data_IF_119867542893
#
_entry.id   IF_119867542893
#
_cell.length_a   1.000
_cell.length_b   1.000
_cell.length_c   1.000
_cell.angle_alpha   90.00
_cell.angle_beta   90.00
_cell.angle_gamma   90.00
#
_symmetry.space_group_name_H-M   'P 1'
#
loop_
_entity.id
_entity.type
_entity.pdbx_description
1 polymer ?
#
# COMPACT_ATOMS: atom_id res chain seq x y z
N UNK A 1 1.97 -7.74 -14.63
CA UNK A 1 2.84 -7.43 -13.35
C UNK A 1 2.01 -8.68 -12.18
N UNK A 2 1.86 -9.88 -13.33
CA UNK A 2 1.38 -11.06 -12.25
C UNK A 2 2.58 -12.09 -11.77
N UNK A 3 4.06 -11.70 -12.53
CA UNK A 3 5.07 -13.13 -12.28
C UNK A 3 6.11 -12.51 -10.76
N UNK A 4 5.35 -11.44 -10.65
CA UNK A 4 6.32 -11.25 -9.06
C UNK A 4 5.19 -11.12 -8.08
N UNK A 5 4.42 -11.53 -7.83
CA UNK A 5 2.71 -11.83 -6.96
C UNK A 5 2.29 -12.95 -6.52
N UNK A 6 1.54 -13.07 -5.54
CA UNK A 6 1.31 -14.21 -5.05
C UNK A 6 0.38 -14.15 -4.32
N UNK A 7 -0.84 -14.54 -4.78
CA UNK A 7 -2.07 -14.52 -3.40
C UNK A 7 -1.60 -14.95 -2.22
N UNK A 8 -2.15 -14.37 -1.07
CA UNK A 8 -1.94 -14.44 0.16
C UNK A 8 -3.04 -16.12 0.32
N UNK A 9 -4.24 -16.10 -0.14
CA UNK A 9 -5.30 -17.31 -0.21
C UNK A 9 -4.79 -18.55 -0.97
N UNK A 10 -3.79 -18.05 -1.84
CA UNK A 10 -3.33 -19.41 -2.50
C UNK A 10 -1.75 -20.99 -2.10
N UNK A 11 -1.53 -19.78 -1.23
CA UNK A 11 -0.34 -19.93 -0.43
C UNK A 11 -1.52 -20.79 1.17
N UNK A 12 -2.26 -20.33 1.48
CA UNK A 12 -3.10 -20.61 2.77
C UNK A 12 -3.81 -22.19 2.36
N UNK A 13 -4.12 -22.13 1.41
CA UNK A 13 -5.28 -23.36 0.93
C UNK A 13 -4.62 -24.33 0.53
N UNK A 14 -2.80 -24.10 0.58
CA UNK A 14 -1.51 -25.47 0.65
C UNK A 14 -1.64 -26.25 1.95
N UNK A 15 -1.79 -25.64 3.46
CA UNK A 15 -1.43 -25.85 4.55
C UNK A 15 -2.25 -26.83 5.34
N UNK A 16 -2.33 -27.43 5.80
CA UNK A 16 -2.46 -28.20 6.85
C UNK A 16 -2.96 -27.24 7.99
N UNK A 17 -4.52 -27.21 8.17
CA UNK A 17 -5.16 -26.64 9.47
C UNK A 17 -5.86 -25.76 9.19
N UNK A 18 -6.81 -24.70 10.57
CA UNK A 18 -7.21 -23.69 9.74
C UNK A 18 -6.74 -22.75 9.56
N UNK A 19 -6.72 -21.66 8.90
CA UNK A 19 -5.97 -20.03 8.50
C UNK A 19 -6.71 -19.70 8.35
N UNK A 20 -7.35 -18.49 9.28
CA UNK A 20 -7.59 -17.02 9.15
C UNK A 20 -6.89 -15.88 8.54
N UNK A 21 -7.54 -15.57 7.15
CA UNK A 21 -6.78 -14.07 6.85
C UNK A 21 -7.80 -12.94 6.26
N UNK A 22 -7.60 -12.15 7.20
CA UNK A 22 -8.20 -10.66 7.34
C UNK A 22 -7.14 -9.82 6.46
N UNK A 23 -8.50 -9.18 5.44
CA UNK A 23 -7.44 -8.13 4.80
C UNK A 23 -7.95 -6.67 5.62
N UNK A 24 -7.07 -6.09 6.28
CA UNK A 24 -7.06 -4.92 7.33
C UNK A 24 -5.71 -4.50 8.04
N UNK A 25 -5.62 -3.16 8.12
CA UNK A 25 -4.73 -2.29 8.51
C UNK A 25 -4.41 -2.56 10.24
N UNK A 26 -3.69 -3.49 11.13
CA UNK A 26 -3.21 -3.29 11.77
C UNK A 26 -3.10 -1.86 12.73
N UNK A 27 -3.63 -0.89 13.50
CA UNK A 27 -3.67 0.06 14.15
C UNK A 27 -3.23 0.61 15.62
N UNK A 28 -3.49 -0.59 16.26
CA UNK A 28 -3.18 -0.51 17.28
C UNK A 28 -2.74 -1.73 18.10
N UNK A 29 -2.03 -2.36 19.46
CA UNK A 29 -1.60 -3.58 20.01
C UNK A 29 -1.90 -3.06 21.30
N UNK A 30 -2.90 -3.50 22.27
CA UNK A 30 -2.48 -3.80 24.05
C UNK A 30 -1.87 -5.04 24.36
N UNK A 31 -0.92 -4.86 24.62
CA UNK A 31 0.03 -5.92 25.45
C UNK A 31 -0.69 -6.29 26.77
N UNK A 32 -1.50 -5.83 27.42
CA UNK A 32 -1.58 -5.92 28.56
C UNK A 32 -2.67 -6.76 28.99
N UNK A 33 -3.82 -6.56 27.21
CA UNK A 33 -5.28 -7.47 27.09
C UNK A 33 -5.20 -8.71 25.88
N UNK A 34 -3.86 -8.52 25.31
CA UNK A 34 -3.37 -9.06 24.81
C UNK A 34 -4.61 -9.04 22.88
N UNK A 35 -4.79 -8.21 22.53
CA UNK A 35 -5.49 -7.70 21.95
C UNK A 35 -4.88 -6.86 20.97
N UNK A 36 -5.29 -6.77 19.28
CA UNK A 36 -4.50 -6.12 18.18
C UNK A 36 -5.86 -5.77 17.92
N UNK A 37 -6.03 -3.77 17.89
CA UNK A 37 -7.07 -3.24 16.45
C UNK A 37 -6.85 -3.33 15.38
N UNK A 38 -7.72 -4.11 14.27
CA UNK A 38 -7.54 -3.97 13.19
C UNK A 38 -8.77 -2.67 12.84
N UNK A 39 -8.26 -2.53 11.06
CA UNK A 39 -9.14 -1.20 10.84
C UNK A 39 -9.07 -1.88 9.34
N UNK A 40 -10.21 -2.21 8.96
CA UNK A 40 -10.48 -2.27 7.06
C UNK A 40 -11.42 -1.22 7.18
N UNK A 41 -10.72 -0.23 5.94
CA UNK A 41 -11.50 0.73 5.21
C UNK A 41 -12.05 0.31 3.63
N UNK A 42 -13.34 1.03 3.83
CA UNK A 42 -14.33 0.32 2.57
C UNK A 42 -15.36 1.49 1.80
N UNK A 43 -15.47 1.67 0.66
CA UNK A 43 -15.80 2.33 0.11
C UNK A 43 -17.33 1.66 0.02
N UNK A 44 -18.48 1.69 0.95
CA UNK A 44 -19.77 1.13 1.12
C UNK A 44 -20.71 1.84 0.02
N UNK A 45 -20.99 1.15 -1.48
CA UNK A 45 -21.64 0.89 -2.31
C UNK A 45 -22.86 -0.08 -1.05
N UNK A 46 -24.66 1.13 -0.60
CA UNK A 46 -25.25 0.14 0.21
C UNK A 46 -25.27 -1.26 -0.22
N UNK A 47 -25.00 -2.58 0.58
CA UNK A 47 -25.59 -3.91 -0.15
C UNK A 47 -25.17 -4.92 1.34
N UNK A 48 -26.14 -5.47 1.72
CA UNK A 48 -26.41 -6.26 2.64
C UNK A 48 -25.35 -6.67 3.92
N UNK A 49 -25.92 -6.79 4.89
CA UNK A 49 -25.36 -7.52 6.47
C UNK A 49 -26.01 -8.85 6.41
N UNK A 50 -25.15 -9.38 6.80
CA UNK A 50 -25.10 -11.32 6.64
C UNK A 50 -24.11 -10.62 8.48
N UNK A 51 -25.12 -11.58 9.11
CA UNK A 51 -24.44 -11.95 10.82
C UNK A 51 -23.44 -12.96 10.42
N UNK A 52 -22.52 -12.67 11.42
CA UNK A 52 -21.48 -13.73 11.31
C UNK A 52 -21.10 -13.13 13.31
N UNK A 53 -21.15 -14.47 13.36
CA UNK A 53 -20.86 -15.06 14.70
C UNK A 53 -19.11 -14.56 15.40
N UNK A 54 -19.53 -14.36 16.93
CA UNK A 54 -18.20 -14.61 17.59
C UNK A 54 -16.93 -13.68 17.71
N UNK A 55 -17.36 -12.15 17.13
CA UNK A 55 -15.99 -11.26 17.52
C UNK A 55 -16.63 -9.97 18.35
N UNK A 56 -15.66 -9.35 19.20
CA UNK A 56 -16.17 -8.00 19.51
C UNK A 56 -17.04 -7.03 18.87
N UNK A 57 -17.86 -6.08 19.14
CA UNK A 57 -19.19 -5.81 18.31
C UNK A 57 -17.71 -5.03 17.41
N UNK A 58 -17.63 -4.78 15.68
CA UNK A 58 -17.53 -3.72 15.12
C UNK A 58 -17.51 -2.95 15.49
N UNK A 59 -16.64 -1.58 15.51
CA UNK A 59 -17.35 -0.09 15.53
C UNK A 59 -17.09 0.63 14.32
N UNK A 60 -18.34 1.08 13.81
CA UNK A 60 -17.98 1.85 12.68
C UNK A 60 -17.72 3.24 12.35
N UNK A 61 -16.58 4.26 12.08
CA UNK A 61 -16.58 5.09 12.10
C UNK A 61 -16.37 5.60 10.30
N UNK A 62 -17.06 7.30 10.58
CA UNK A 62 -16.94 7.41 8.76
C UNK A 62 -16.00 8.91 8.88
N UNK A 63 -15.21 8.78 7.87
CA UNK A 63 -14.14 9.80 7.89
C UNK A 63 -14.28 10.08 6.45
N UNK A 64 -13.82 11.46 5.36
CA UNK A 64 -13.57 11.79 4.32
C UNK A 64 -14.87 11.04 3.61
N UNK A 65 -15.97 10.30 3.39
CA UNK A 65 -16.53 9.70 2.82
C UNK A 65 -16.09 7.96 2.86
N UNK A 66 -15.57 7.38 3.44
CA UNK A 66 -14.82 6.38 3.83
C UNK A 66 -15.90 5.61 5.12
N UNK A 67 -15.91 4.53 5.27
CA UNK A 67 -16.56 3.83 6.19
C UNK A 67 -15.06 3.09 6.32
N UNK A 68 -14.56 3.24 8.03
CA UNK A 68 -13.95 2.93 9.18
C UNK A 68 -14.35 1.57 9.89
N UNK A 69 -14.23 0.73 9.28
CA UNK A 69 -14.97 -0.51 10.32
C UNK A 69 -13.83 -1.29 10.79
N UNK A 70 -13.85 -1.12 12.61
CA UNK A 70 -12.44 -1.49 13.36
C UNK A 70 -13.39 -2.80 14.18
N UNK A 71 -12.27 -3.52 14.67
CA UNK A 71 -12.72 -4.43 15.30
C UNK A 71 -11.36 -5.07 16.23
N UNK A 72 -11.62 -5.49 17.24
CA UNK A 72 -10.56 -5.92 18.48
C UNK A 72 -10.12 -7.74 18.31
N UNK A 73 -9.07 -8.58 17.78
CA UNK A 73 -8.89 -9.13 17.73
C UNK A 73 -7.45 -10.00 18.82
N UNK A 74 -8.10 -10.52 19.79
CA UNK A 74 -7.45 -11.91 20.79
C UNK A 74 -6.11 -12.23 20.25
N UNK A 75 -5.33 -12.65 21.20
CA UNK A 75 -3.97 -13.42 20.50
C UNK A 75 -3.22 -13.81 21.93
N UNK A 76 -2.69 -15.16 21.84
CA UNK A 76 -1.84 -15.89 22.59
C UNK A 76 -0.41 -15.44 22.52
N UNK A 77 0.01 -15.64 20.96
CA UNK A 77 1.15 -15.17 20.53
C UNK A 77 0.99 -14.22 19.17
N UNK A 78 1.74 -13.25 19.65
CA UNK A 78 1.65 -12.13 18.66
C UNK A 78 3.06 -11.60 17.79
N UNK A 79 2.96 -12.50 16.40
CA UNK A 79 4.64 -12.14 15.63
C UNK A 79 3.97 -10.68 14.60
N UNK A 80 5.16 -9.89 14.87
CA UNK A 80 5.06 -8.73 13.95
C UNK A 80 6.28 -8.79 12.93
N UNK A 81 5.27 -8.63 11.54
CA UNK A 81 6.13 -8.70 10.69
C UNK A 81 5.60 -7.50 9.46
N UNK A 82 5.30 -6.50 9.70
CA UNK A 82 4.33 -5.24 8.69
C UNK A 82 6.03 -4.62 8.49
N UNK A 83 7.13 -4.79 8.39
CA UNK A 83 8.42 -4.49 7.28
C UNK A 83 8.42 -2.68 7.72
N UNK A 84 8.55 -2.07 6.86
CA UNK A 84 9.00 -0.80 6.87
C UNK A 84 8.63 0.14 5.80
N UNK A 85 8.19 1.31 5.85
CA UNK A 85 8.01 2.22 5.31
C UNK A 85 8.97 3.38 4.53
N UNK A 86 9.22 3.57 3.11
CA UNK A 86 10.08 4.44 2.89
C UNK A 86 10.07 6.14 3.70
N UNK A 87 11.12 6.43 3.91
CA UNK A 87 11.89 7.68 4.51
C UNK A 87 12.02 8.37 3.90
N UNK A 88 11.19 9.62 4.06
CA UNK A 88 11.42 11.11 3.24
C UNK A 88 12.51 11.77 3.99
N UNK A 89 13.50 11.38 5.33
CA UNK A 89 14.31 11.78 6.24
C UNK A 89 14.35 13.61 6.24
N UNK A 90 12.74 13.86 6.73
CA UNK A 90 11.85 15.14 6.82
C UNK A 90 12.30 16.00 5.32
N UNK A 91 12.73 15.70 3.98
CA UNK A 91 13.21 16.45 3.12
C UNK A 91 11.93 17.12 2.14
N UNK A 92 12.02 18.37 2.36
CA UNK A 92 10.28 19.27 2.26
C UNK A 92 10.96 18.75 0.76
N UNK A 93 9.05 18.38 -0.08
CA UNK A 93 8.95 18.00 -1.41
C UNK A 93 9.20 16.77 -1.91
N UNK A 94 9.65 15.54 -0.96
CA UNK A 94 9.84 14.12 -1.22
C UNK A 94 8.81 13.83 -1.68
N UNK A 95 7.56 13.67 -0.64
CA UNK A 95 6.68 13.15 -0.40
C UNK A 95 5.52 13.54 -1.62
N UNK A 96 5.30 14.89 -2.03
CA UNK A 96 4.54 15.48 -2.84
C UNK A 96 5.30 15.22 -4.43
N UNK A 97 6.50 15.16 -4.81
CA UNK A 97 6.79 15.57 -5.96
C UNK A 97 7.73 14.04 -6.61
N UNK A 98 8.06 13.34 -5.46
CA UNK A 98 8.76 12.18 -5.97
C UNK A 98 7.48 10.73 -6.06
N UNK A 99 8.12 9.81 -6.58
CA UNK A 99 7.65 8.46 -6.46
C UNK A 99 8.26 7.12 -5.78
N UNK A 100 7.88 6.71 -4.45
CA UNK A 100 8.90 5.50 -4.16
C UNK A 100 8.68 4.41 -4.80
N UNK A 101 9.72 3.83 -4.52
CA UNK A 101 10.03 2.06 -5.44
C UNK A 101 9.92 1.09 -4.29
N UNK A 102 8.59 0.63 -3.38
CA UNK A 102 8.50 0.02 -1.98
C UNK A 102 7.26 -1.25 -2.47
N UNK A 103 6.22 -0.47 -3.52
CA UNK A 103 4.39 -1.41 -3.60
C UNK A 103 4.82 -1.90 -5.25
N UNK A 104 3.99 -2.72 -5.26
CA UNK A 104 3.47 -2.74 -6.87
C UNK A 104 2.61 -1.62 -7.50
N UNK A 105 1.98 -0.86 -6.64
CA UNK A 105 1.09 0.54 -7.13
C UNK A 105 2.18 1.52 -7.29
N UNK A 106 3.28 1.33 -6.93
CA UNK A 106 4.45 2.20 -7.32
C UNK A 106 5.15 2.23 -8.53
N UNK A 107 5.44 1.18 -8.69
CA UNK A 107 6.01 0.61 -10.09
C UNK A 107 4.56 1.05 -11.36
N UNK A 108 3.51 0.88 -10.65
CA UNK A 108 2.17 1.07 -11.69
C UNK A 108 2.60 2.65 -12.13
N UNK A 109 2.56 3.29 -10.89
CA UNK A 109 2.44 5.19 -10.86
C UNK A 109 4.04 5.36 -11.77
N UNK A 110 4.98 4.78 -11.75
CA UNK A 110 6.33 5.20 -12.37
C UNK A 110 6.13 4.77 -13.88
N UNK A 111 5.81 3.74 -13.93
CA UNK A 111 5.68 3.33 -15.51
C UNK A 111 4.24 4.88 -16.15
N UNK A 112 3.47 4.44 -15.57
CA UNK A 112 1.94 6.12 -15.94
C UNK A 112 2.85 7.26 -16.25
N UNK A 113 3.41 7.94 -15.19
CA UNK A 113 3.92 8.72 -15.32
C UNK A 113 5.57 9.00 -16.30
N UNK A 114 5.73 8.10 -16.84
CA UNK A 114 7.35 7.81 -17.33
C UNK A 114 6.26 7.92 -18.82
N UNK A 115 5.20 7.11 -19.01
CA UNK A 115 5.12 7.66 -20.45
C UNK A 115 4.09 8.63 -20.88
N UNK A 116 3.94 9.28 -19.99
CA UNK A 116 2.58 10.48 -20.05
C UNK A 116 3.79 11.70 -20.06
N UNK A 117 5.13 11.80 -19.78
CA UNK A 117 6.43 12.68 -20.04
C UNK A 117 6.90 12.49 -21.02
N UNK A 118 6.94 10.81 -21.58
CA UNK A 118 7.61 11.20 -22.77
C UNK A 118 6.67 11.27 -24.27
N UNK A 119 5.00 11.13 -23.87
CA UNK A 119 4.31 11.78 -24.31
C UNK A 119 4.12 12.92 -24.95
N UNK A 120 4.16 13.77 -23.61
CA UNK A 120 4.35 15.48 -24.01
C UNK A 120 5.41 16.24 -24.44
N UNK A 121 6.51 15.27 -23.83
CA UNK A 121 7.88 15.49 -24.76
C UNK A 121 7.51 15.76 -26.12
N UNK A 122 7.03 14.29 -27.10
CA UNK A 122 7.02 14.16 -28.31
C UNK A 122 6.40 15.69 -29.10
N UNK A 123 5.46 16.28 -28.17
CA UNK A 123 4.90 17.17 -28.40
C UNK A 123 5.59 18.61 -28.85
N UNK A 124 6.61 18.67 -28.07
CA UNK A 124 7.45 19.77 -27.69
C UNK A 124 8.51 19.68 -29.10
N UNK A 125 8.98 20.99 -29.60
CA UNK A 125 10.02 20.59 -30.74
C UNK A 125 11.37 20.80 -29.54
N UNK A 126 12.41 19.79 -30.52
CA UNK A 126 13.60 19.46 -30.44
C UNK A 126 14.52 20.27 -29.48
N UNK A 127 14.62 21.54 -30.47
CA UNK A 127 15.10 22.78 -29.35
C UNK A 127 14.35 23.17 -28.04
N UNK A 128 13.47 22.81 -27.64
CA UNK A 128 12.62 23.02 -26.10
C UNK A 128 13.36 22.72 -25.28
N UNK A 129 13.97 23.40 -24.07
CA UNK A 129 14.35 23.20 -23.11
C UNK A 129 13.37 22.68 -22.06
N UNK A 130 12.22 22.76 -22.26
CA UNK A 130 11.41 21.68 -21.31
C UNK A 130 11.18 20.31 -21.98
N UNK A 131 11.41 20.02 -23.31
CA UNK A 131 11.78 18.82 -23.95
C UNK A 131 12.51 18.31 -23.28
N UNK A 132 13.57 18.93 -22.51
CA UNK A 132 14.64 18.11 -22.29
C UNK A 132 14.57 18.04 -20.84
N UNK A 133 13.77 18.94 -19.99
CA UNK A 133 13.14 18.92 -18.48
C UNK A 133 12.15 17.59 -18.15
N UNK A 134 11.78 17.80 -19.62
CA UNK A 134 10.34 16.35 -19.56
C UNK A 134 11.03 14.79 -19.50
N UNK A 135 11.89 14.75 -20.19
CA UNK A 135 12.80 13.47 -20.18
C UNK A 135 13.86 13.64 -19.61
N UNK A 136 14.05 13.98 -18.49
CA UNK A 136 15.38 13.84 -17.49
C UNK A 136 14.62 13.37 -16.20
N UNK A 137 15.41 12.30 -15.65
CA UNK A 137 14.96 10.98 -14.54
C UNK A 137 16.04 11.10 -13.87
N UNK A 138 15.43 11.43 -12.13
CA UNK A 138 16.41 11.44 -11.00
C UNK A 138 15.98 10.29 -10.45
N UNK A 139 17.00 9.27 -10.15
CA UNK A 139 16.89 8.41 -9.44
C UNK A 139 18.00 8.44 -7.99
N UNK A 140 16.68 9.12 -6.37
CA UNK A 140 17.70 9.04 -5.49
C UNK A 140 18.45 7.52 -4.78
N UNK A 141 19.28 7.12 -4.41
CA UNK A 141 19.88 6.44 -3.56
C UNK A 141 20.54 5.18 -4.83
N UNK A 142 22.06 5.02 -4.02
CA UNK A 142 22.85 3.96 -4.57
C UNK A 142 22.87 2.54 -4.66
N UNK A 143 21.70 2.52 -3.48
CA UNK A 143 21.41 1.13 -2.86
C UNK A 143 20.77 -0.22 -3.87
N UNK A 144 21.35 -1.47 -3.93
CA UNK A 144 20.79 -2.03 -4.90
C UNK A 144 19.21 -1.74 -5.81
N UNK A 145 18.47 -1.46 -5.17
CA UNK A 145 16.96 -1.32 -5.56
C UNK A 145 17.29 0.22 -6.65
N UNK A 146 17.70 1.69 -6.05
CA UNK A 146 18.17 2.24 -6.93
C UNK A 146 19.15 2.24 -8.17
N UNK A 147 19.95 0.84 -7.63
CA UNK A 147 20.71 1.11 -9.06
C UNK A 147 20.04 -0.03 -10.44
N UNK A 148 19.16 -1.14 -9.84
CA UNK A 148 18.44 -1.92 -10.51
C UNK A 148 17.11 -0.72 -10.74
N UNK A 149 16.74 0.26 -10.64
CA UNK A 149 16.11 1.10 -10.74
C UNK A 149 16.16 2.11 -11.81
N UNK A 150 17.46 2.37 -12.03
CA UNK A 150 18.25 3.37 -13.11
C UNK A 150 18.28 2.94 -14.50
#
# INVERSE_FOLDING_TARGET
>A
MRSIIEPVRAIINQRPGEVNYLEAEAIDIDPTSNKLTIQQSTTVHSGHTGEDTSASHPRIHREHGMDHITSDVSYDYLVVAIGAKPSTFGIPGVAENSTFVKEVNDSIKIKKKLIDLVEAANLLPHDDPERKRLLHVIVCGGGPTGVETA
#
